data_IF_108975664217
#
_entry.id   IF_108975664217
#
_cell.length_a   1.000
_cell.length_b   1.000
_cell.length_c   1.000
_cell.angle_alpha   90.00
_cell.angle_beta   90.00
_cell.angle_gamma   90.00
#
_symmetry.space_group_name_H-M   'P 1'
#
loop_
_entity.id
_entity.type
_entity.pdbx_description
1 polymer ?
#
# COMPACT_ATOMS: atom_id res chain seq x y z
N UNK A 1 -34.56 -37.47 -38.43
CA UNK A 1 -33.50 -37.03 -37.82
C UNK A 1 -33.35 -35.97 -36.94
N UNK A 2 -33.34 -35.80 -36.36
CA UNK A 2 -33.13 -34.36 -34.92
C UNK A 2 -31.97 -34.08 -35.02
N UNK A 3 -31.37 -33.28 -35.40
CA UNK A 3 -29.74 -32.49 -34.99
C UNK A 3 -29.63 -31.81 -33.91
N UNK A 4 -29.17 -32.10 -32.66
CA UNK A 4 -28.87 -31.41 -31.89
C UNK A 4 -27.96 -30.47 -32.18
N UNK A 5 -27.84 -29.46 -31.98
CA UNK A 5 -26.97 -28.37 -32.00
C UNK A 5 -26.09 -28.19 -30.88
N UNK A 6 -25.16 -28.77 -30.36
CA UNK A 6 -24.43 -28.29 -29.15
C UNK A 6 -23.86 -26.79 -29.28
N UNK A 7 -24.43 -25.94 -28.80
CA UNK A 7 -23.69 -24.79 -27.83
C UNK A 7 -22.49 -24.27 -27.33
N UNK A 8 -21.25 -24.69 -27.58
CA UNK A 8 -20.21 -24.50 -27.28
C UNK A 8 -19.83 -22.73 -26.37
N UNK A 9 -20.28 -23.07 -25.10
CA UNK A 9 -20.02 -21.54 -24.72
C UNK A 9 -18.54 -21.43 -24.37
N UNK A 10 -17.87 -20.42 -25.34
CA UNK A 10 -16.44 -20.15 -25.17
C UNK A 10 -16.48 -19.13 -24.01
N UNK A 11 -15.91 -20.10 -22.56
CA UNK A 11 -15.64 -18.84 -21.54
C UNK A 11 -14.50 -17.89 -21.68
N UNK A 12 -14.70 -16.62 -22.06
CA UNK A 12 -13.70 -15.81 -22.70
C UNK A 12 -12.82 -15.54 -20.82
N UNK A 13 -11.83 -16.06 -21.04
CA UNK A 13 -11.14 -15.76 -20.19
C UNK A 13 -9.93 -14.35 -20.17
N UNK A 14 -11.17 -13.51 -19.57
CA UNK A 14 -10.14 -11.84 -19.16
C UNK A 14 -9.23 -12.06 -18.62
N UNK A 15 -8.01 -11.65 -19.48
CA UNK A 15 -6.49 -11.27 -18.95
C UNK A 15 -6.72 -10.39 -18.07
N UNK A 16 -6.51 -10.66 -16.42
CA UNK A 16 -6.49 -9.06 -15.58
C UNK A 16 -5.80 -9.33 -15.24
N UNK A 17 -5.24 -7.77 -15.67
CA UNK A 17 -3.32 -7.40 -15.96
C UNK A 17 -3.39 -7.06 -14.44
N UNK A 18 -2.18 -6.71 -13.46
CA UNK A 18 -1.44 -6.68 -12.82
C UNK A 18 -1.55 -4.80 -12.95
N UNK A 19 -1.93 -4.32 -11.68
CA UNK A 19 -1.65 -3.00 -11.72
C UNK A 19 -0.51 -2.70 -10.80
N UNK A 20 -0.01 -1.67 -10.81
CA UNK A 20 1.38 -1.23 -10.19
C UNK A 20 1.52 -0.05 -8.82
N UNK A 21 1.68 0.01 -8.09
CA UNK A 21 2.20 0.94 -7.51
C UNK A 21 4.14 0.86 -6.97
N UNK A 22 3.87 2.03 -7.42
CA UNK A 22 4.97 3.18 -7.31
C UNK A 22 5.30 3.79 -6.47
N UNK A 23 6.79 3.71 -5.67
CA UNK A 23 6.33 4.14 -4.17
C UNK A 23 7.45 5.53 -4.10
N UNK A 24 7.49 6.70 -3.46
CA UNK A 24 8.04 8.29 -2.94
C UNK A 24 8.87 7.96 -2.05
N UNK A 25 10.25 8.27 -1.94
CA UNK A 25 11.26 8.28 -1.53
C UNK A 25 10.97 8.14 0.29
N UNK A 26 9.89 8.75 0.86
CA UNK A 26 9.76 8.46 2.33
C UNK A 26 9.15 7.26 2.83
N UNK A 27 8.38 6.38 2.07
CA UNK A 27 7.65 5.05 1.81
C UNK A 27 8.52 3.90 1.71
N UNK A 28 8.32 3.20 2.61
CA UNK A 28 8.90 1.59 2.74
C UNK A 28 7.51 0.69 2.89
N UNK A 29 7.45 0.23 2.19
CA UNK A 29 6.40 -1.14 1.71
C UNK A 29 7.08 -2.16 2.26
N UNK A 30 6.43 -3.01 3.40
CA UNK A 30 7.01 -3.99 3.68
C UNK A 30 5.99 -5.73 3.50
N UNK A 31 4.97 -5.94 3.40
CA UNK A 31 3.74 -6.39 2.49
C UNK A 31 3.12 -5.70 1.67
N UNK A 32 2.55 -6.77 0.84
CA UNK A 32 0.72 -6.26 0.02
C UNK A 32 0.20 -8.11 0.36
N UNK A 33 -1.08 -8.11 0.64
CA UNK A 33 -2.23 -9.11 1.32
C UNK A 33 -1.27 -9.94 1.84
N UNK A 34 -0.76 -9.83 2.19
CA UNK A 34 0.24 -10.65 3.67
C UNK A 34 1.48 -11.26 2.81
N UNK A 35 1.79 -11.14 1.66
CA UNK A 35 3.36 -11.36 1.10
C UNK A 35 3.84 -10.21 1.16
N UNK A 36 5.32 -10.52 1.56
CA UNK A 36 6.62 -9.90 1.84
C UNK A 36 6.76 -9.55 0.52
N UNK A 37 7.50 -7.84 0.55
CA UNK A 37 8.22 -7.37 -0.80
C UNK A 37 9.45 -7.36 -0.64
N UNK A 38 9.96 -7.44 -1.55
CA UNK A 38 11.49 -6.94 -0.80
C UNK A 38 11.93 -5.58 -0.91
N UNK A 39 12.53 -5.44 0.13
CA UNK A 39 12.80 -4.16 1.20
C UNK A 39 13.15 -2.70 0.54
N UNK A 40 14.11 -2.70 -0.63
CA UNK A 40 14.36 -1.80 -1.58
C UNK A 40 13.32 -1.99 -3.05
N UNK A 41 12.43 -1.88 -2.92
CA UNK A 41 11.05 -1.68 -4.02
C UNK A 41 11.03 -0.51 -4.23
N UNK A 42 11.15 0.18 -5.54
CA UNK A 42 10.06 1.22 -5.63
C UNK A 42 8.95 1.29 -6.63
N UNK A 43 9.10 -0.26 -7.27
CA UNK A 43 7.73 -0.88 -7.97
C UNK A 43 7.21 -2.02 -7.22
N UNK A 44 5.83 -1.97 -6.98
CA UNK A 44 5.28 -3.30 -6.51
C UNK A 44 4.15 -3.58 -7.36
N UNK A 45 3.93 -4.94 -8.29
CA UNK A 45 2.99 -5.35 -8.42
C UNK A 45 1.96 -5.41 -7.69
N UNK A 46 0.37 -5.41 -8.16
CA UNK A 46 -0.42 -5.42 -7.43
C UNK A 46 -1.92 -6.34 -7.59
N UNK A 47 -2.33 -7.02 -6.89
CA UNK A 47 -3.43 -7.92 -7.51
C UNK A 47 -4.98 -6.90 -7.76
N UNK A 48 -5.67 -6.86 -8.86
CA UNK A 48 -6.44 -6.27 -8.52
C UNK A 48 -8.01 -6.70 -8.10
N UNK A 49 -8.30 -5.27 -7.42
CA UNK A 49 -9.43 -5.36 -6.57
C UNK A 49 -9.11 -5.01 -4.62
N UNK A 50 -8.99 -5.37 -4.04
CA UNK A 50 -8.52 -4.87 -2.52
C UNK A 50 -7.36 -5.33 -2.23
N UNK A 51 -6.56 -3.99 -2.03
CA UNK A 51 -4.87 -4.13 -1.49
C UNK A 51 -5.25 -4.08 -0.28
N UNK A 52 -3.97 -4.97 0.66
CA UNK A 52 -4.14 -4.71 2.01
C UNK A 52 -2.43 -4.34 2.03
N UNK A 53 -1.88 -3.09 1.97
CA UNK A 53 -0.62 -2.73 2.28
C UNK A 53 -0.46 -2.58 3.56
N UNK A 54 1.10 -3.25 3.82
CA UNK A 54 1.58 -3.30 5.51
C UNK A 54 2.87 -1.56 5.17
N UNK A 55 2.91 -0.71 5.25
CA UNK A 55 3.27 0.32 4.70
C UNK A 55 3.69 1.17 6.08
N UNK A 56 4.79 1.45 6.31
CA UNK A 56 5.36 2.56 7.47
C UNK A 56 6.12 3.85 6.47
N UNK A 57 6.49 5.25 7.33
CA UNK A 57 6.80 6.32 6.60
C UNK A 57 8.22 5.88 7.13
N UNK A 58 9.65 6.26 6.35
CA UNK A 58 10.97 5.90 6.35
C UNK A 58 11.73 7.15 6.04
N UNK A 59 12.15 8.40 6.96
CA UNK A 59 12.66 9.16 6.47
C UNK A 59 14.39 9.13 6.61
N UNK A 60 15.63 9.30 5.04
CA UNK A 60 16.50 9.31 5.55
C UNK A 60 17.28 11.26 5.84
N UNK A 61 17.82 11.61 6.92
CA UNK A 61 18.83 12.76 7.49
C UNK A 61 19.89 12.10 7.09
N UNK A 62 20.53 13.46 6.56
CA UNK A 62 21.89 13.06 6.25
C UNK A 62 22.39 14.67 6.76
N UNK A 63 23.34 14.53 8.01
CA UNK A 63 24.04 16.22 8.18
C UNK A 63 25.36 16.22 7.70
N UNK A 64 25.96 15.23 7.54
CA UNK A 64 27.32 15.19 6.61
C UNK A 64 27.22 14.04 5.88
N UNK A 65 28.67 13.46 5.14
CA UNK A 65 28.72 12.56 4.71
C UNK A 65 28.97 11.26 5.11
N UNK A 66 29.24 11.31 6.40
CA UNK A 66 29.32 10.05 7.18
C UNK A 66 28.43 10.14 8.46
N UNK A 67 27.29 11.64 8.43
CA UNK A 67 26.22 11.32 9.39
C UNK A 67 25.06 11.29 8.49
N UNK A 68 24.78 9.45 8.85
CA UNK A 68 23.25 9.25 8.53
C UNK A 68 22.45 8.55 9.25
N UNK A 69 21.11 8.87 9.68
CA UNK A 69 19.61 8.24 10.20
C UNK A 69 18.50 7.93 9.40
N UNK A 70 17.70 6.96 9.95
CA UNK A 70 16.65 7.00 9.69
C UNK A 70 15.70 7.56 10.73
N UNK A 71 14.55 7.91 10.51
CA UNK A 71 13.17 8.71 10.90
C UNK A 71 12.15 7.75 10.65
N UNK A 72 11.26 6.64 11.47
CA UNK A 72 11.15 6.50 11.22
C UNK A 72 9.28 5.83 11.83
N UNK A 73 8.22 5.49 11.43
CA UNK A 73 6.58 5.23 12.22
C UNK A 73 6.99 3.73 12.35
N UNK A 74 6.04 3.80 13.22
CA UNK A 74 5.30 2.33 13.58
C UNK A 74 4.55 1.44 12.14
N UNK A 75 4.48 0.24 11.46
CA UNK A 75 3.75 -0.30 10.59
C UNK A 75 2.60 0.32 10.70
N UNK A 76 1.70 0.66 9.78
CA UNK A 76 0.35 1.00 9.28
C UNK A 76 -0.31 -0.24 8.31
N UNK A 77 -1.50 0.08 8.42
CA UNK A 77 -2.41 -1.55 7.41
C UNK A 77 -2.65 0.03 6.83
N UNK A 78 -2.34 0.10 5.16
CA UNK A 78 -3.00 0.92 4.32
C UNK A 78 -3.80 0.30 3.17
N UNK A 79 -5.24 0.29 2.96
CA UNK A 79 -6.09 -0.84 2.12
C UNK A 79 -7.03 0.34 1.41
N UNK A 80 -6.76 -0.24 0.15
CA UNK A 80 -7.51 0.57 -1.22
C UNK A 80 -8.26 -0.27 -1.96
N UNK A 81 -8.89 0.08 -3.14
CA UNK A 81 -9.26 -0.66 -4.02
C UNK A 81 -8.09 -0.60 -5.76
N UNK A 82 -7.66 -1.14 -5.99
CA UNK A 82 -7.07 -1.47 -7.28
C UNK A 82 -7.72 -1.61 -8.16
N UNK A 83 -7.73 -0.93 -9.86
CA UNK A 83 -7.98 -1.40 -10.99
C UNK A 83 -6.95 -2.25 -11.79
N UNK A 84 -7.21 -3.22 -12.01
CA UNK A 84 -6.37 -3.90 -13.10
C UNK A 84 -6.14 -3.11 -14.55
N UNK A 85 -4.49 -2.75 -14.79
CA UNK A 85 -3.95 -1.87 -16.19
C UNK A 85 -3.54 -0.91 -15.30
N UNK A 86 -3.63 -0.21 -14.06
CA UNK A 86 -3.55 1.04 -13.45
C UNK A 86 -2.23 0.77 -12.95
N UNK A 87 -1.41 2.43 -12.73
CA UNK A 87 -0.41 2.36 -12.20
C UNK A 87 -0.61 3.87 -11.02
N UNK A 88 -0.31 3.30 -9.87
CA UNK A 88 -0.74 3.90 -8.48
C UNK A 88 0.71 4.59 -7.95
N UNK A 89 0.41 5.80 -7.50
CA UNK A 89 1.93 6.51 -6.44
C UNK A 89 1.55 6.83 -4.92
N UNK A 90 2.26 6.05 -4.56
CA UNK A 90 1.97 6.35 -2.85
C UNK A 90 3.16 6.84 -2.48
N UNK A 91 2.94 8.08 -1.88
CA UNK A 91 3.68 9.19 -1.37
C UNK A 91 3.53 9.00 0.20
N UNK A 92 4.41 10.34 1.05
CA UNK A 92 4.61 10.87 1.88
C UNK A 92 5.40 12.23 2.31
N UNK A 93 5.26 12.82 2.90
CA UNK A 93 5.90 14.15 2.99
C UNK A 93 7.37 13.80 3.24
N UNK A 94 7.74 14.92 2.55
CA UNK A 94 9.09 15.17 3.22
C UNK A 94 9.54 16.05 4.44
N UNK A 95 10.50 15.59 5.23
CA UNK A 95 10.88 16.58 6.59
C UNK A 95 11.67 17.25 6.25
N UNK A 96 11.91 18.53 6.43
CA UNK A 96 12.75 19.74 6.32
C UNK A 96 13.63 19.34 7.68
N UNK A 97 12.97 19.05 8.85
CA UNK A 97 14.18 18.72 9.73
C UNK A 97 13.80 17.70 10.25
N UNK A 98 14.68 17.10 11.50
CA UNK A 98 14.23 16.29 13.11
C UNK A 98 13.12 15.77 13.15
N UNK A 99 13.13 17.36 13.73
CA UNK A 99 11.67 17.73 14.62
C UNK A 99 10.49 17.28 13.75
N UNK A 100 10.39 17.54 12.54
CA UNK A 100 8.89 17.48 11.59
C UNK A 100 9.24 15.97 11.24
N UNK A 101 10.62 15.08 10.83
CA UNK A 101 10.27 13.91 10.87
C UNK A 101 9.89 13.04 11.81
N UNK A 102 10.37 13.02 13.19
CA UNK A 102 9.38 12.82 14.49
C UNK A 102 8.33 12.86 14.52
N UNK A 103 7.92 14.28 14.15
CA UNK A 103 6.24 14.50 14.14
C UNK A 103 5.43 13.63 13.29
N UNK A 104 6.37 13.66 11.64
CA UNK A 104 5.32 13.06 10.81
C UNK A 104 5.63 11.14 10.92
N UNK A 105 6.60 10.80 11.31
CA UNK A 105 6.72 9.31 11.98
C UNK A 105 5.70 9.06 13.00
N UNK A 106 5.56 9.75 14.06
CA UNK A 106 4.52 9.97 15.05
C UNK A 106 2.69 9.79 14.57
N UNK A 107 2.65 10.60 13.56
CA UNK A 107 1.74 10.67 12.63
C UNK A 107 1.63 10.71 11.76
N UNK A 108 1.95 9.23 10.79
CA UNK A 108 2.21 9.31 9.41
C UNK A 108 1.23 9.70 8.34
N UNK A 109 1.26 10.26 7.54
CA UNK A 109 0.01 10.75 6.49
C UNK A 109 0.78 9.97 5.07
N UNK A 110 -0.34 9.53 4.68
CA UNK A 110 -0.22 9.01 2.99
C UNK A 110 -1.03 9.66 1.80
N UNK A 111 -0.46 9.73 0.76
CA UNK A 111 -1.43 9.63 -0.08
C UNK A 111 -1.02 8.99 -1.68
N UNK A 112 -2.17 8.76 -2.04
CA UNK A 112 -2.18 7.38 -2.77
C UNK A 112 -2.70 8.17 -4.62
N UNK A 113 -2.10 8.56 -5.32
CA UNK A 113 -2.49 9.29 -6.55
C UNK A 113 -2.59 8.02 -7.42
N UNK A 114 -3.59 8.11 -8.93
CA UNK A 114 -3.40 7.63 -10.26
C UNK A 114 -2.21 8.04 -10.98
N UNK A 115 -2.30 7.50 -12.39
CA UNK A 115 -1.69 8.29 -13.65
C UNK A 115 -2.65 9.53 -13.80
N UNK A 116 -3.45 9.85 -13.61
CA UNK A 116 -4.12 11.14 -13.83
C UNK A 116 -4.30 12.41 -12.85
N UNK A 117 -3.14 12.29 -11.57
CA UNK A 117 -2.98 12.80 -10.35
C UNK A 117 -4.56 13.04 -9.92
N UNK A 118 -5.31 11.64 -9.74
CA UNK A 118 -6.34 12.15 -8.76
C UNK A 118 -6.38 11.22 -7.68
N UNK A 119 -6.46 11.69 -6.51
CA UNK A 119 -6.19 11.46 -5.13
C UNK A 119 -7.34 10.29 -5.13
N UNK A 120 -6.60 9.04 -4.78
CA UNK A 120 -7.58 7.62 -4.79
C UNK A 120 -7.97 7.43 -3.37
N UNK A 121 -8.96 7.42 -2.97
CA UNK A 121 -9.41 6.88 -1.42
C UNK A 121 -8.99 5.92 -0.65
N UNK A 122 -8.46 5.81 0.55
CA UNK A 122 -7.50 4.81 0.91
C UNK A 122 -8.34 4.76 2.67
N UNK A 123 -8.10 3.63 2.95
CA UNK A 123 -7.91 3.24 5.02
C UNK A 123 -6.50 3.42 5.38
N UNK A 124 -6.49 3.60 6.38
CA UNK A 124 -5.57 3.68 6.88
C UNK A 124 -5.53 3.05 8.68
N UNK A 125 -4.83 2.61 8.89
CA UNK A 125 -5.03 1.97 10.37
C UNK A 125 -3.66 1.71 11.16
N UNK A 126 -3.37 2.33 11.93
CA UNK A 126 -1.98 1.48 12.85
C UNK A 126 -1.98 0.06 13.21
N UNK A 127 -0.89 -0.31 13.64
CA UNK A 127 -1.04 -1.59 14.34
C UNK A 127 -1.84 -1.90 16.05
N UNK A 128 -1.56 -0.44 16.41
CA UNK A 128 -2.59 -0.07 17.45
C UNK A 128 -3.93 -0.37 17.69
N UNK A 129 -4.45 0.15 16.27
CA UNK A 129 -5.74 0.64 16.07
C UNK A 129 -6.56 -1.16 15.77
N UNK A 130 -5.48 -1.58 15.08
CA UNK A 130 -5.97 -3.14 14.62
C UNK A 130 -6.26 -4.29 15.70
N UNK A 131 -5.06 -3.92 16.29
CA UNK A 131 -5.51 -4.52 17.58
C UNK A 131 -6.33 -4.92 18.84
N UNK A 132 -6.36 -3.42 19.08
CA UNK A 132 -7.73 -2.75 19.59
C UNK A 132 -9.15 -3.51 19.21
N UNK A 133 -9.78 -3.17 17.49
CA UNK A 133 -10.31 -4.19 16.80
C UNK A 133 -10.65 -5.40 17.22
N UNK A 134 -9.52 -6.30 17.46
CA UNK A 134 -9.87 -8.00 17.64
C UNK A 134 -10.25 -8.21 19.00
N UNK A 135 -9.41 -6.78 20.09
CA UNK A 135 -9.64 -6.99 21.32
C UNK A 135 -11.03 -7.39 21.65
N UNK A 136 -12.22 -6.18 20.76
CA UNK A 136 -13.76 -6.07 21.10
C UNK A 136 -13.97 -7.56 21.35
N UNK A 137 -14.00 -8.11 19.87
CA UNK A 137 -14.44 -9.91 19.51
C UNK A 137 -14.49 -10.50 20.97
N UNK A 138 -13.45 -10.57 22.05
CA UNK A 138 -13.42 -11.40 22.68
C UNK A 138 -13.99 -11.29 24.02
N UNK A 139 -14.66 -10.77 24.22
CA UNK A 139 -15.33 -10.11 25.82
C UNK A 139 -16.70 -9.80 25.22
N UNK A 140 -17.10 -11.41 24.84
CA UNK A 140 -18.56 -11.40 24.61
C UNK A 140 -19.04 -12.95 25.19
N UNK A 141 -18.52 -13.85 26.41
CA UNK A 141 -19.15 -14.51 27.23
C UNK A 141 -19.73 -14.24 28.76
#
# INVERSE_FOLDING_TARGET
MKTLFLASAAALSLSVSAATLNLGDNVRVVSINGKSVPAYASKIELDPGINNVTVRYDSLFEQDAESHWFIRSELHQLTFKAMGDEEYFLDAPAAESDQQGQMLANDPTFTLMDESDNRIDHGLRSHTELLNQTGVAGNQF
#
